data_IF_342079518959
#
_entry.id   IF_342079518959
#
_cell.length_a   1.000
_cell.length_b   1.000
_cell.length_c   1.000
_cell.angle_alpha   90.00
_cell.angle_beta   90.00
_cell.angle_gamma   90.00
#
_symmetry.space_group_name_H-M   'P 1'
#
loop_
_entity.id
_entity.type
_entity.pdbx_description
1 polymer ?
#
# COMPACT_ATOMS: atom_id res chain seq x y z
N UNK A 1 -24.56 -13.22 7.20
CA UNK A 1 -23.11 -12.25 7.21
C UNK A 1 -23.86 -10.89 6.99
N UNK A 2 -23.58 -9.87 8.38
CA UNK A 2 -23.98 -8.60 8.37
C UNK A 2 -22.91 -7.87 7.33
N UNK A 3 -22.78 -7.14 6.49
CA UNK A 3 -21.97 -6.37 5.60
C UNK A 3 -21.34 -5.48 5.79
N UNK A 4 -20.68 -5.80 7.11
CA UNK A 4 -19.22 -5.01 7.77
C UNK A 4 -18.11 -5.61 7.67
N UNK A 5 -17.40 -4.81 7.61
CA UNK A 5 -15.70 -4.94 7.06
C UNK A 5 -14.99 -4.26 8.34
N UNK A 6 -13.75 -5.15 8.82
CA UNK A 6 -12.96 -3.72 9.53
C UNK A 6 -12.18 -2.57 8.38
N UNK A 7 -12.27 -1.55 8.39
CA UNK A 7 -11.86 0.02 7.67
C UNK A 7 -10.95 0.04 8.26
N UNK A 8 -10.04 0.12 9.12
CA UNK A 8 -8.37 0.37 9.97
C UNK A 8 -7.38 -0.50 9.16
N UNK A 9 -7.56 -1.75 8.10
CA UNK A 9 -6.32 -1.79 8.10
C UNK A 9 -7.37 -2.80 6.95
N UNK A 10 -5.99 -2.50 5.79
CA UNK A 10 -6.03 -3.20 4.55
C UNK A 10 -5.22 -3.86 3.90
N UNK A 11 -5.55 -4.98 3.53
CA UNK A 11 -4.51 -5.87 2.53
C UNK A 11 -4.23 -4.80 1.06
N UNK A 12 -3.22 -4.78 0.17
CA UNK A 12 -2.74 -4.08 -0.78
C UNK A 12 -3.68 -4.14 -1.90
N UNK A 13 -4.68 -5.78 -2.03
CA UNK A 13 -6.24 -5.81 -3.16
C UNK A 13 -7.02 -5.21 -2.64
N UNK A 14 -7.72 -4.87 -1.16
CA UNK A 14 -8.42 -4.03 -1.03
C UNK A 14 -8.30 -3.06 -0.48
N UNK A 15 -6.86 -1.98 -0.84
CA UNK A 15 -7.32 -1.31 -0.82
C UNK A 15 -7.27 -0.48 -2.85
N UNK A 16 -6.93 -1.01 -3.37
CA UNK A 16 -7.31 -1.06 -4.93
C UNK A 16 -8.33 -0.20 -4.98
N UNK A 17 -8.24 0.81 -5.37
CA UNK A 17 -8.95 2.18 -6.31
C UNK A 17 -9.61 3.04 -5.34
N UNK A 18 -9.15 2.66 -3.89
CA UNK A 18 -9.47 3.88 -2.91
C UNK A 18 -8.26 5.22 -2.79
N UNK A 19 -8.65 6.54 -2.45
CA UNK A 19 -8.20 7.51 -2.13
C UNK A 19 -8.21 7.87 -0.95
N UNK A 20 -7.31 7.77 -0.01
CA UNK A 20 -6.45 8.11 1.38
C UNK A 20 -6.00 9.29 1.84
N UNK A 21 -6.26 9.93 2.62
CA UNK A 21 -5.60 10.86 3.16
C UNK A 21 -4.14 10.87 3.60
N UNK A 22 -4.58 9.53 4.84
CA UNK A 22 -2.95 8.98 5.53
C UNK A 22 -3.14 7.81 5.48
N UNK A 23 -1.93 7.06 5.65
CA UNK A 23 -1.60 5.49 5.48
C UNK A 23 -0.56 5.17 5.89
N UNK A 24 -0.37 4.53 6.50
CA UNK A 24 0.89 3.84 6.82
C UNK A 24 1.03 2.08 6.34
N UNK A 25 2.06 1.73 5.41
CA UNK A 25 2.11 0.99 4.47
C UNK A 25 3.60 0.09 4.87
N UNK A 26 3.31 -1.31 4.70
CA UNK A 26 4.22 -2.38 5.07
C UNK A 26 4.96 -2.98 3.71
N UNK A 27 5.82 -1.79 3.25
CA UNK A 27 6.83 -2.17 1.86
C UNK A 27 7.40 -3.39 2.20
N UNK A 28 8.00 -4.20 3.46
CA UNK A 28 8.91 -5.32 3.21
C UNK A 28 8.61 -6.45 3.19
N UNK A 29 6.93 -6.10 3.72
CA UNK A 29 6.10 -7.99 3.65
C UNK A 29 5.94 -7.65 2.01
N UNK A 30 5.90 -6.75 1.42
CA UNK A 30 5.30 -6.60 -0.30
C UNK A 30 6.18 -7.87 -1.09
N UNK A 31 5.32 -8.19 -1.71
CA UNK A 31 5.56 -9.91 -2.59
C UNK A 31 5.93 -9.55 -3.87
N UNK A 32 5.02 -8.50 -4.55
CA UNK A 32 4.95 -7.77 -6.00
C UNK A 32 5.40 -6.40 -6.35
N UNK A 33 5.77 -5.52 -7.60
CA UNK A 33 5.77 -4.27 -7.61
C UNK A 33 4.35 -3.88 -7.56
N UNK A 34 3.60 -4.57 -8.55
CA UNK A 34 2.58 -4.28 -8.67
C UNK A 34 1.60 -4.33 -7.28
N UNK A 35 1.96 -4.91 -5.80
CA UNK A 35 1.01 -4.44 -4.69
C UNK A 35 1.71 -3.42 -4.02
N UNK A 36 3.05 -3.14 -4.44
CA UNK A 36 4.30 -1.69 -4.08
C UNK A 36 2.78 -0.73 -4.77
N UNK A 37 3.03 -0.76 -5.53
CA UNK A 37 2.24 0.43 -6.64
C UNK A 37 0.66 0.46 -6.55
N UNK A 38 -0.24 -0.41 -5.80
CA UNK A 38 -1.37 -0.70 -5.53
C UNK A 38 -1.20 0.11 -4.02
N UNK A 39 -0.59 -0.09 -2.82
CA UNK A 39 -0.50 0.35 -1.90
C UNK A 39 -0.29 2.15 -1.77
N UNK A 40 1.07 2.23 -2.51
CA UNK A 40 1.19 3.63 -2.51
C UNK A 40 0.35 4.82 -3.23
N UNK A 41 -0.19 4.17 -4.77
CA UNK A 41 -0.92 4.68 -5.66
C UNK A 41 -2.87 5.45 -4.52
N UNK A 42 -2.94 4.32 -3.13
CA UNK A 42 -4.07 5.06 -2.71
C UNK A 42 -4.32 6.09 -2.15
N UNK A 43 -2.61 6.49 -1.73
CA UNK A 43 -3.07 8.08 -0.73
C UNK A 43 -2.12 9.07 -1.85
N UNK A 44 -3.45 10.08 -1.58
CA UNK A 44 -3.26 11.48 -2.70
C UNK A 44 -1.52 12.07 -2.09
N UNK A 45 -0.65 12.30 -0.91
CA UNK A 45 0.25 12.99 -1.26
C UNK A 45 1.24 11.94 -0.02
N UNK A 46 2.41 12.63 -0.47
CA UNK A 46 3.68 12.00 0.50
C UNK A 46 3.68 12.64 2.07
N UNK A 47 2.93 13.61 2.48
CA UNK A 47 2.98 13.85 3.85
C UNK A 47 2.02 13.10 4.36
N UNK A 48 1.02 12.61 3.52
CA UNK A 48 -0.09 11.70 4.25
C UNK A 48 0.65 10.21 4.27
N UNK A 49 1.84 9.67 3.79
CA UNK A 49 2.95 8.51 3.75
C UNK A 49 3.62 8.59 5.05
N UNK A 50 3.09 7.39 5.33
CA UNK A 50 4.33 6.47 6.33
C UNK A 50 4.94 5.56 6.31
N UNK A 51 5.85 5.03 6.10
CA UNK A 51 6.38 3.82 5.77
C UNK A 51 6.49 2.73 7.23
N UNK A 52 6.07 1.46 7.01
CA UNK A 52 5.93 1.13 8.61
C UNK A 52 7.79 0.99 9.14
N UNK A 53 8.51 0.31 8.13
CA UNK A 53 9.47 -0.14 8.50
C UNK A 53 9.89 -0.06 7.32
N UNK A 54 11.74 -0.19 7.57
CA UNK A 54 12.53 0.11 6.46
C UNK A 54 12.48 -1.25 4.91
N UNK A 55 12.93 -1.19 4.09
CA UNK A 55 12.60 -1.87 3.17
C UNK A 55 13.62 -1.86 2.24
N UNK A 56 14.08 -3.10 1.59
CA UNK A 56 15.11 -2.92 0.22
C UNK A 56 14.25 -2.52 -0.77
N UNK A 57 15.10 -1.30 -1.35
CA UNK A 57 14.64 -0.65 -2.49
C UNK A 57 14.02 -1.18 -3.67
N UNK A 58 15.10 -2.27 -4.37
CA UNK A 58 14.41 -3.56 -5.32
C UNK A 58 12.79 -3.99 -4.82
N UNK A 59 11.91 -3.60 -3.89
CA UNK A 59 10.60 -3.59 -3.93
C UNK A 59 9.87 -2.64 -4.79
N UNK A 60 10.73 -1.41 -5.15
CA UNK A 60 9.83 -0.91 -5.67
C UNK A 60 10.65 -0.30 -6.68
N UNK A 61 11.51 -0.51 -7.34
CA UNK A 61 12.94 -0.40 -8.32
C UNK A 61 12.62 -1.57 -9.18
N UNK A 62 11.82 -2.47 -9.54
CA UNK A 62 11.97 -3.26 -10.51
C UNK A 62 11.69 -3.13 -12.20
N UNK A 63 11.91 -2.91 -12.60
CA UNK A 63 11.69 -2.86 -14.49
C UNK A 63 10.93 -4.00 -14.97
N UNK A 64 9.89 -3.34 -14.94
CA UNK A 64 8.68 -4.38 -16.09
C UNK A 64 9.68 -5.10 -17.36
N UNK A 65 10.03 -5.78 -17.54
CA UNK A 65 10.45 -6.44 -18.42
C UNK A 65 9.29 -7.03 -19.14
#
# INVERSE_FOLDING_TARGET
>A
QLPLISAFAFTAHNSQGRSLDVVCIDLASCRSIQSAYVMLSCVRSLRGLCILRPFNLGKINNHIS
#
